data_IF_084975735066
#
_entry.id   IF_084975735066
#
_cell.length_a   1.000
_cell.length_b   1.000
_cell.length_c   1.000
_cell.angle_alpha   90.00
_cell.angle_beta   90.00
_cell.angle_gamma   90.00
#
_symmetry.space_group_name_H-M   'P 1'
#
loop_
_entity.id
_entity.type
_entity.pdbx_description
1 polymer ?
#
# COMPACT_ATOMS: atom_id res chain seq x y z
N UNK A 1 -52.26 15.91 33.13
CA UNK A 1 -51.37 15.77 32.10
C UNK A 1 -52.00 14.10 32.52
N UNK A 2 -52.66 12.96 31.32
CA UNK A 2 -52.66 11.85 31.99
C UNK A 2 -51.09 11.39 31.99
N UNK A 3 -51.32 10.80 32.73
CA UNK A 3 -49.76 9.54 33.22
C UNK A 3 -50.14 8.58 33.19
N UNK A 4 -50.44 7.89 31.70
CA UNK A 4 -50.29 6.54 30.62
C UNK A 4 -49.45 5.98 31.67
N UNK A 5 -48.92 5.23 33.07
CA UNK A 5 -48.49 4.63 33.28
C UNK A 5 -48.85 3.09 32.88
N UNK A 6 -47.38 2.52 32.22
CA UNK A 6 -47.24 1.35 31.28
C UNK A 6 -46.43 -0.02 32.06
N UNK A 7 -46.66 -1.01 32.22
CA UNK A 7 -46.10 -2.29 32.93
C UNK A 7 -44.81 -1.94 31.81
N UNK A 8 -43.78 -2.70 32.64
CA UNK A 8 -42.49 -3.15 32.17
C UNK A 8 -42.30 -3.59 30.42
N UNK A 9 -43.42 -4.75 30.69
CA UNK A 9 -43.33 -5.47 29.43
C UNK A 9 -43.79 -5.12 28.45
N UNK A 10 -44.83 -3.97 27.95
CA UNK A 10 -45.10 -3.35 26.79
C UNK A 10 -44.29 -1.90 26.67
N UNK A 11 -43.12 -1.33 27.64
CA UNK A 11 -42.42 -0.48 27.36
C UNK A 11 -41.41 -1.28 26.66
N UNK A 12 -41.19 -2.27 27.06
CA UNK A 12 -39.83 -2.89 26.65
C UNK A 12 -39.77 -3.68 25.06
N UNK A 13 -41.44 -4.13 24.79
CA UNK A 13 -41.64 -3.75 23.51
C UNK A 13 -42.10 -2.81 22.82
N UNK A 14 -42.40 -1.60 23.19
CA UNK A 14 -42.42 -0.38 22.52
C UNK A 14 -41.31 0.29 22.08
N UNK A 15 -40.07 0.09 23.01
CA UNK A 15 -38.83 0.80 22.85
C UNK A 15 -38.15 -0.25 21.77
N UNK A 16 -38.82 -1.20 21.26
CA UNK A 16 -37.76 -2.25 20.92
C UNK A 16 -36.64 -2.98 21.72
N UNK A 17 -36.53 -3.16 23.20
CA UNK A 17 -35.76 -3.53 24.01
C UNK A 17 -35.68 -4.64 24.53
N UNK A 18 -35.05 -5.57 25.44
CA UNK A 18 -35.70 -6.33 26.26
C UNK A 18 -35.74 -5.82 27.72
N UNK A 19 -36.51 -6.38 28.62
CA UNK A 19 -37.02 -6.12 29.66
C UNK A 19 -36.04 -6.20 30.41
N UNK A 20 -34.56 -6.28 30.59
CA UNK A 20 -33.15 -6.16 31.38
C UNK A 20 -32.67 -4.94 30.89
N UNK A 21 -33.04 -4.51 29.54
CA UNK A 21 -32.29 -3.39 28.95
C UNK A 21 -32.95 -2.09 29.37
N UNK A 22 -34.55 -2.12 29.41
CA UNK A 22 -35.20 -1.29 30.12
C UNK A 22 -34.64 -0.68 31.31
N UNK A 23 -34.33 -2.10 32.31
CA UNK A 23 -34.20 -1.71 33.50
C UNK A 23 -32.67 -0.98 34.01
N UNK A 24 -31.91 -1.59 32.84
CA UNK A 24 -30.52 -1.15 33.15
C UNK A 24 -30.94 0.54 32.63
N UNK A 25 -31.39 1.28 31.78
CA UNK A 25 -31.46 2.22 31.06
C UNK A 25 -32.53 3.33 32.54
N UNK A 26 -33.38 2.56 33.01
CA UNK A 26 -33.98 3.14 34.34
C UNK A 26 -33.00 3.79 35.13
N UNK A 27 -31.92 2.52 35.85
CA UNK A 27 -31.01 2.69 36.68
C UNK A 27 -29.87 3.60 36.32
N UNK A 28 -29.74 4.13 34.91
CA UNK A 28 -28.74 5.01 34.39
C UNK A 28 -29.01 6.78 34.53
N UNK A 29 -30.62 6.56 34.80
CA UNK A 29 -31.41 7.83 34.87
C UNK A 29 -32.15 8.09 33.47
N UNK A 30 -31.90 7.70 32.66
CA UNK A 30 -32.51 7.79 31.15
C UNK A 30 -33.70 7.52 30.94
N UNK A 31 -34.45 6.08 31.76
CA UNK A 31 -36.21 6.30 31.19
C UNK A 31 -36.35 6.81 32.90
N UNK A 32 -37.27 7.51 32.99
CA UNK A 32 -38.01 8.00 34.25
C UNK A 32 -38.77 6.86 35.10
N UNK A 33 -38.71 6.68 35.92
CA UNK A 33 -39.32 5.74 36.69
C UNK A 33 -40.48 6.13 37.87
N UNK A 34 -41.45 5.71 37.27
CA UNK A 34 -43.25 6.41 38.02
C UNK A 34 -43.41 5.73 39.32
N UNK A 35 -43.46 4.25 38.81
CA UNK A 35 -43.54 3.70 40.39
C UNK A 35 -43.51 1.66 39.79
N UNK A 36 -43.11 1.01 41.16
CA UNK A 36 -42.90 -0.25 40.94
C UNK A 36 -43.06 -1.24 39.66
N UNK A 37 -42.38 -1.42 38.91
CA UNK A 37 -42.32 -2.16 37.82
C UNK A 37 -43.23 -1.19 36.38
N UNK A 38 -43.90 -0.06 36.69
CA UNK A 38 -44.34 0.62 36.08
C UNK A 38 -43.45 2.22 35.62
N UNK A 39 -44.10 2.23 34.63
CA UNK A 39 -43.29 3.18 33.64
C UNK A 39 -43.97 4.50 33.04
N UNK A 40 -44.21 5.71 32.98
CA UNK A 40 -44.37 6.88 32.21
C UNK A 40 -44.32 6.76 30.58
N UNK A 41 -45.22 5.98 29.69
CA UNK A 41 -45.23 5.98 28.21
C UNK A 41 -44.25 7.06 27.78
N UNK A 42 -44.62 8.33 27.79
CA UNK A 42 -44.20 9.34 27.29
C UNK A 42 -42.76 9.56 27.74
N UNK A 43 -42.45 9.87 29.17
CA UNK A 43 -40.91 9.95 29.51
C UNK A 43 -40.09 8.72 29.08
N UNK A 44 -40.69 7.32 29.24
CA UNK A 44 -40.23 6.70 28.45
C UNK A 44 -39.18 6.49 27.07
N UNK A 45 -40.23 6.79 25.98
CA UNK A 45 -39.93 7.43 24.94
C UNK A 45 -39.02 8.51 24.78
N UNK A 46 -39.17 9.56 25.33
CA UNK A 46 -38.45 11.19 25.21
C UNK A 46 -36.96 10.39 25.66
N UNK A 47 -36.67 10.07 26.56
CA UNK A 47 -35.71 9.76 27.28
C UNK A 47 -35.00 8.89 26.62
N UNK A 48 -35.46 7.84 25.80
CA UNK A 48 -34.49 6.89 25.06
C UNK A 48 -34.38 7.72 23.82
N UNK A 49 -35.32 8.32 23.01
CA UNK A 49 -35.03 9.04 22.28
C UNK A 49 -33.79 10.23 22.12
N UNK A 50 -33.31 10.79 23.25
CA UNK A 50 -32.36 11.45 23.65
C UNK A 50 -31.14 10.79 23.91
N UNK A 51 -31.47 9.60 24.53
CA UNK A 51 -30.15 8.63 24.81
C UNK A 51 -29.69 8.26 23.87
N UNK A 52 -30.60 7.67 22.41
CA UNK A 52 -30.06 7.47 20.85
C UNK A 52 -29.05 8.16 20.42
N UNK A 53 -29.69 9.79 20.17
CA UNK A 53 -29.38 10.61 20.01
C UNK A 53 -27.85 11.16 20.37
N UNK A 54 -27.89 11.02 21.67
CA UNK A 54 -26.02 11.31 22.38
C UNK A 54 -25.47 9.93 21.65
N UNK A 55 -25.76 9.34 21.55
CA UNK A 55 -25.03 8.01 21.40
C UNK A 55 -24.47 8.04 20.03
N UNK A 56 -25.42 8.71 19.18
CA UNK A 56 -25.05 9.22 17.52
C UNK A 56 -24.41 9.77 17.19
N UNK A 57 -24.22 10.78 18.62
CA UNK A 57 -23.14 12.36 18.48
C UNK A 57 -21.99 11.66 19.28
N UNK A 58 -21.81 10.93 20.10
CA UNK A 58 -20.64 10.40 20.48
C UNK A 58 -19.79 9.75 19.52
N UNK A 59 -20.46 8.30 18.88
CA UNK A 59 -20.38 7.52 17.97
C UNK A 59 -19.24 8.51 16.66
N UNK A 60 -19.87 9.47 16.06
CA UNK A 60 -19.30 10.52 15.31
C UNK A 60 -18.53 11.02 15.94
N UNK A 61 -18.21 11.75 17.38
CA UNK A 61 -17.17 12.32 17.60
C UNK A 61 -15.72 11.74 17.63
N UNK A 62 -15.62 10.11 17.58
CA UNK A 62 -14.38 9.20 17.56
C UNK A 62 -13.90 8.80 15.98
N UNK A 63 -14.88 9.23 15.37
CA UNK A 63 -15.10 8.57 13.90
C UNK A 63 -14.52 9.61 12.69
N UNK A 64 -14.94 11.20 13.02
CA UNK A 64 -14.10 11.75 11.90
C UNK A 64 -12.89 11.88 11.17
N UNK A 65 -12.08 11.93 12.22
CA UNK A 65 -10.50 11.44 12.14
C UNK A 65 -10.06 10.21 10.88
N UNK A 66 -11.07 9.27 11.44
CA UNK A 66 -9.96 8.17 10.63
C UNK A 66 -11.08 7.94 8.87
N UNK A 67 -12.44 8.48 8.89
CA UNK A 67 -12.33 8.77 7.74
C UNK A 67 -12.19 9.57 7.10
N UNK A 68 -11.41 10.58 7.30
CA UNK A 68 -10.30 11.42 7.04
C UNK A 68 -9.23 11.37 6.26
N UNK A 69 -8.74 10.82 6.99
CA UNK A 69 -7.32 9.75 7.14
C UNK A 69 -7.61 8.54 6.17
N UNK A 70 -8.63 7.95 6.03
CA UNK A 70 -8.33 6.60 5.36
C UNK A 70 -8.88 7.34 3.70
N UNK A 71 -9.40 8.50 3.96
CA UNK A 71 -10.03 8.99 2.56
C UNK A 71 -8.61 9.72 1.78
N UNK A 72 -7.71 10.37 2.83
CA UNK A 72 -6.48 11.00 2.45
C UNK A 72 -5.67 9.72 1.53
N UNK A 73 -5.09 8.64 2.72
CA UNK A 73 -4.37 7.48 2.32
C UNK A 73 -4.90 6.74 1.05
N UNK A 74 -6.09 6.26 0.49
CA UNK A 74 -7.17 6.48 -0.41
C UNK A 74 -6.64 7.25 -2.17
N UNK A 75 -6.68 8.36 -1.65
CA UNK A 75 -6.02 9.07 -2.61
C UNK A 75 -4.58 9.03 -2.55
N UNK A 76 -3.70 8.90 -1.74
CA UNK A 76 -2.43 9.38 -2.36
C UNK A 76 -1.45 7.71 -2.53
N UNK A 77 -2.86 6.72 -2.12
CA UNK A 77 -2.59 5.41 -3.36
C UNK A 77 -2.88 5.37 -4.36
N UNK A 78 -4.20 5.94 -5.20
CA UNK A 78 -4.61 6.01 -6.20
C UNK A 78 -3.80 6.72 -7.01
N UNK A 79 -3.15 7.66 -6.56
CA UNK A 79 -2.57 8.58 -7.26
C UNK A 79 -0.79 7.64 -7.05
N UNK A 80 -0.70 7.14 -6.43
CA UNK A 80 1.06 6.52 -6.76
C UNK A 80 0.64 4.97 -7.89
N UNK A 81 -0.65 4.68 -7.44
CA UNK A 81 -0.79 3.19 -8.62
C UNK A 81 -1.23 4.00 -10.04
N UNK A 82 -1.84 5.49 -10.77
CA UNK A 82 -1.30 5.76 -11.45
C UNK A 82 -0.51 6.72 -11.88
N UNK A 83 0.42 6.66 -11.13
CA UNK A 83 2.39 7.06 -11.53
C UNK A 83 3.03 6.04 -11.97
N UNK A 84 2.58 4.38 -10.75
CA UNK A 84 2.98 3.42 -11.22
C UNK A 84 2.52 2.99 -12.77
N UNK A 85 1.50 2.99 -13.38
CA UNK A 85 0.60 2.52 -14.60
C UNK A 85 1.00 3.87 -15.72
N UNK A 86 1.73 5.12 -15.08
CA UNK A 86 2.04 6.15 -16.54
C UNK A 86 3.85 5.75 -16.60
N UNK A 87 4.46 5.14 -15.44
CA UNK A 87 6.02 4.39 -15.76
C UNK A 87 5.95 3.24 -16.86
N UNK A 88 4.98 2.50 -16.25
CA UNK A 88 4.62 0.72 -16.88
C UNK A 88 4.33 1.50 -18.42
N UNK A 89 3.49 2.70 -18.70
CA UNK A 89 2.83 2.81 -20.14
C UNK A 89 4.64 3.94 -20.79
N UNK A 90 5.56 4.12 -20.56
CA UNK A 90 6.65 4.90 -21.06
C UNK A 90 6.44 5.99 -21.06
N UNK A 91 5.23 6.75 -20.32
CA UNK A 91 4.96 8.02 -19.93
C UNK A 91 5.71 8.95 -18.98
N UNK A 92 6.47 8.11 -17.79
CA UNK A 92 6.81 8.70 -16.94
C UNK A 92 8.35 8.04 -16.69
N UNK A 93 9.49 9.11 -16.81
CA UNK A 93 10.85 8.37 -16.64
C UNK A 93 11.79 8.96 -15.40
N UNK A 94 11.99 8.26 -14.98
CA UNK A 94 13.33 8.75 -13.44
C UNK A 94 13.98 10.14 -13.59
N UNK A 95 14.02 11.13 -13.29
CA UNK A 95 14.67 12.25 -13.37
C UNK A 95 16.61 11.74 -13.50
N UNK A 96 16.51 10.79 -12.60
CA UNK A 96 17.74 10.13 -12.32
C UNK A 96 18.75 9.70 -13.69
N UNK A 97 17.49 8.44 -13.99
CA UNK A 97 17.67 7.53 -15.16
C UNK A 97 18.23 8.52 -16.80
N UNK A 98 17.36 9.57 -16.43
CA UNK A 98 17.42 10.88 -18.19
C UNK A 98 18.93 11.04 -17.78
N UNK A 99 19.26 11.39 -16.25
CA UNK A 99 20.44 12.62 -16.21
C UNK A 99 21.57 11.38 -16.65
N UNK A 100 21.44 10.04 -15.93
CA UNK A 100 22.56 9.03 -16.17
C UNK A 100 22.62 8.53 -17.93
N UNK A 101 21.58 8.53 -18.39
CA UNK A 101 21.63 8.23 -20.13
C UNK A 101 22.03 9.52 -20.63
N UNK A 102 22.04 10.73 -20.67
CA UNK A 102 22.96 11.91 -20.89
C UNK A 102 24.30 11.79 -20.21
N UNK A 103 24.75 11.30 -19.41
CA UNK A 103 26.03 11.50 -19.15
C UNK A 103 26.42 10.09 -19.68
N UNK A 104 26.20 9.53 -20.13
CA UNK A 104 26.36 8.15 -21.29
C UNK A 104 26.46 8.57 -22.55
N UNK A 105 25.65 9.78 -23.25
CA UNK A 105 25.53 9.53 -24.51
C UNK A 105 26.68 10.94 -24.70
N UNK A 106 26.92 12.02 -23.42
CA UNK A 106 28.07 12.97 -23.48
C UNK A 106 29.17 12.49 -22.94
N UNK A 107 29.66 11.25 -22.64
CA UNK A 107 30.88 10.58 -22.43
C UNK A 107 31.41 10.08 -23.41
N UNK A 108 30.82 9.11 -24.39
CA UNK A 108 30.70 8.42 -25.72
C UNK A 108 30.99 9.43 -26.55
N UNK A 109 30.22 10.64 -26.87
CA UNK A 109 30.29 11.79 -27.56
C UNK A 109 32.07 12.38 -27.47
N UNK A 110 32.26 12.74 -25.95
CA UNK A 110 33.66 13.32 -25.75
C UNK A 110 34.45 12.02 -25.82
N UNK A 111 34.69 11.29 -25.77
CA UNK A 111 35.27 10.18 -26.28
C UNK A 111 35.79 10.12 -27.81
N UNK A 112 35.21 10.26 -28.54
CA UNK A 112 34.39 9.61 -29.92
C UNK A 112 35.57 11.14 -30.52
N UNK A 113 35.08 12.40 -30.13
CA UNK A 113 35.86 13.81 -30.10
C UNK A 113 37.30 14.30 -29.99
N UNK A 114 37.36 13.20 -29.07
CA UNK A 114 39.13 13.20 -28.34
C UNK A 114 40.06 12.17 -29.40
N UNK A 115 39.62 11.32 -29.81
CA UNK A 115 40.10 10.40 -30.67
C UNK A 115 40.34 10.44 -32.04
N UNK A 116 39.44 11.55 -32.67
CA UNK A 116 39.64 12.07 -34.48
C UNK A 116 40.81 12.69 -34.51
N UNK A 117 41.64 13.62 -33.71
CA UNK A 117 42.86 14.42 -34.02
C UNK A 117 43.90 13.30 -34.31
N UNK A 118 44.16 12.28 -33.19
CA UNK A 118 44.88 10.68 -32.99
C UNK A 118 45.08 10.36 -34.57
N UNK A 119 43.47 9.73 -34.64
CA UNK A 119 43.07 9.38 -36.16
C UNK A 119 43.55 9.74 -37.32
N UNK A 120 43.36 11.36 -37.44
CA UNK A 120 43.29 12.07 -38.67
C UNK A 120 44.89 12.95 -39.08
N UNK A 121 45.38 13.07 -37.65
CA UNK A 121 46.78 13.51 -37.85
C UNK A 121 47.97 12.48 -38.67
N UNK A 122 47.65 11.38 -39.06
CA UNK A 122 49.03 10.65 -39.84
C UNK A 122 48.39 10.81 -41.14
N UNK A 123 46.69 10.47 -41.58
CA UNK A 123 46.42 10.57 -42.43
C UNK A 123 46.25 11.91 -43.50
N UNK A 124 45.87 12.82 -42.59
CA UNK A 124 46.11 14.53 -42.96
C UNK A 124 47.59 14.99 -43.46
N UNK A 125 48.63 14.34 -42.69
CA UNK A 125 49.95 14.52 -43.08
C UNK A 125 50.25 13.88 -44.93
N UNK A 126 49.31 13.18 -44.91
CA UNK A 126 49.32 12.04 -46.39
C UNK A 126 49.26 12.77 -47.40
N UNK A 127 48.29 13.76 -46.83
CA UNK A 127 47.59 14.33 -48.26
C UNK A 127 48.05 15.34 -49.41
N UNK A 128 48.08 15.31 -50.42
CA UNK A 128 49.00 15.97 -51.06
C UNK A 128 48.50 17.31 -51.34
N UNK A 129 47.39 18.36 -50.73
CA UNK A 129 47.29 19.85 -50.86
C UNK A 129 46.01 19.75 -49.73
N UNK A 130 45.83 21.12 -49.15
CA UNK A 130 45.23 21.25 -47.88
C UNK A 130 43.64 21.25 -48.81
N UNK A 131 43.02 20.89 -49.79
CA UNK A 131 41.84 20.84 -50.17
C UNK A 131 41.84 19.35 -49.91
N UNK A 132 42.21 18.12 -50.06
CA UNK A 132 41.83 16.86 -49.70
C UNK A 132 42.07 16.74 -48.56
N UNK A 133 43.27 17.35 -47.72
CA UNK A 133 42.99 17.56 -46.12
C UNK A 133 41.98 18.20 -45.83
N UNK A 134 41.42 18.64 -46.17
CA UNK A 134 39.94 19.55 -45.77
C UNK A 134 38.88 18.65 -45.77
N UNK A 135 38.59 17.64 -47.28
CA UNK A 135 37.31 16.83 -47.63
C UNK A 135 37.57 15.28 -46.25
N UNK A 136 39.24 15.05 -46.65
CA UNK A 136 39.05 14.00 -45.47
C UNK A 136 38.57 14.52 -43.86
N UNK A 137 38.75 15.57 -43.36
CA UNK A 137 38.48 15.85 -42.16
C UNK A 137 36.99 15.81 -42.18
N UNK A 138 36.63 16.74 -42.90
CA UNK A 138 34.56 16.47 -43.17
C UNK A 138 33.96 15.20 -43.26
N UNK A 139 34.50 14.25 -44.15
CA UNK A 139 34.25 13.31 -44.29
C UNK A 139 33.94 11.82 -42.73
N UNK A 140 35.23 12.56 -42.46
CA UNK A 140 35.95 11.59 -41.22
C UNK A 140 35.01 12.32 -39.45
N UNK A 141 34.62 13.57 -39.72
CA UNK A 141 33.57 14.14 -38.72
C UNK A 141 32.10 13.83 -39.00
N UNK A 142 31.72 13.64 -39.86
CA UNK A 142 30.13 13.10 -40.86
C UNK A 142 30.48 11.34 -40.36
N UNK A 143 31.28 10.74 -40.67
CA UNK A 143 30.85 9.01 -40.26
C UNK A 143 30.94 8.80 -38.89
N UNK A 144 32.25 10.09 -38.16
CA UNK A 144 31.84 9.69 -36.51
C UNK A 144 29.83 10.66 -35.90
N UNK A 145 29.81 11.04 -36.60
CA UNK A 145 28.19 12.26 -36.09
C UNK A 145 27.25 10.89 -36.49
N UNK A 146 27.33 10.41 -37.90
CA UNK A 146 26.30 9.07 -38.37
C UNK A 146 26.34 7.87 -37.42
N UNK A 147 27.91 7.48 -37.30
CA UNK A 147 27.65 6.31 -36.01
C UNK A 147 27.20 7.26 -34.60
N UNK A 148 27.45 8.38 -33.97
CA UNK A 148 27.06 9.03 -32.75
C UNK A 148 25.44 9.13 -32.94
N UNK A 149 24.76 9.29 -34.07
CA UNK A 149 23.14 9.25 -34.06
C UNK A 149 22.97 7.82 -33.75
N UNK A 150 23.34 6.86 -34.16
CA UNK A 150 22.82 5.45 -34.02
C UNK A 150 23.29 4.90 -32.47
N UNK A 151 23.21 5.79 -31.33
CA UNK A 151 23.62 5.01 -29.86
C UNK A 151 23.10 3.70 -29.74
N UNK A 152 23.73 2.41 -29.85
CA UNK A 152 23.39 1.32 -29.15
C UNK A 152 23.69 1.51 -27.40
N UNK A 153 22.23 2.57 -26.77
CA UNK A 153 23.01 2.35 -25.63
C UNK A 153 22.00 1.33 -25.04
N UNK A 154 21.53 0.55 -24.69
CA UNK A 154 21.12 -0.52 -23.54
C UNK A 154 20.88 0.23 -22.36
N UNK A 155 19.79 0.52 -22.14
CA UNK A 155 19.03 1.47 -21.36
C UNK A 155 18.82 -0.13 -19.86
N UNK A 156 19.60 -0.59 -19.06
CA UNK A 156 19.44 -1.32 -17.87
C UNK A 156 18.15 -0.18 -17.15
N UNK A 157 17.03 -0.63 -17.15
CA UNK A 157 16.11 -0.44 -16.31
C UNK A 157 16.00 -1.26 -15.51
N UNK A 158 16.37 -0.48 -14.30
CA UNK A 158 16.13 -1.62 -12.81
C UNK A 158 14.78 -1.69 -12.40
N UNK A 159 14.32 -2.34 -13.15
CA UNK A 159 13.31 -2.97 -12.61
C UNK A 159 12.72 -4.04 -11.80
N UNK A 160 12.68 -3.70 -10.91
CA UNK A 160 11.95 -4.25 -9.37
C UNK A 160 11.35 -3.00 -8.72
N UNK A 161 9.81 -2.47 -8.60
CA UNK A 161 9.62 -2.01 -7.61
C UNK A 161 9.13 -3.02 -6.81
N UNK A 162 9.95 -3.36 -5.15
CA UNK A 162 9.45 -3.68 -3.78
C UNK A 162 8.23 -3.94 -3.68
N UNK A 163 7.33 -4.74 -3.61
CA UNK A 163 5.87 -4.55 -3.85
C UNK A 163 5.73 -4.38 -2.30
N UNK A 164 4.94 -3.67 -1.36
CA UNK A 164 4.59 -3.47 -0.43
C UNK A 164 3.74 -4.22 0.20
N UNK A 165 4.58 -5.11 0.58
CA UNK A 165 4.16 -6.33 1.72
C UNK A 165 3.08 -6.14 2.17
N UNK A 166 1.70 -6.61 2.14
CA UNK A 166 0.22 -6.16 2.63
C UNK A 166 0.37 -6.11 4.04
N UNK A 167 0.63 -4.97 5.49
CA UNK A 167 0.58 -5.78 6.77
C UNK A 167 -0.93 -5.84 7.35
N UNK A 168 -1.91 -6.17 6.71
CA UNK A 168 -3.37 -6.72 7.14
C UNK A 168 -3.46 -8.00 6.94
N UNK A 169 -2.32 -9.38 6.64
CA UNK A 169 -2.55 -10.72 6.54
C UNK A 169 -2.35 -11.40 7.47
N UNK A 170 -1.44 -10.52 8.72
CA UNK A 170 -1.49 -11.20 10.42
C UNK A 170 -3.02 -11.17 11.19
N UNK A 171 -3.93 -11.22 11.26
CA UNK A 171 -5.12 -10.91 11.70
C UNK A 171 -6.66 -12.08 11.80
N UNK A 172 -5.73 -13.85 12.33
CA UNK A 172 -6.63 -14.56 12.63
C UNK A 172 -5.78 -15.33 13.55
N UNK A 173 -6.12 -15.08 14.81
CA UNK A 173 -6.59 -15.92 16.01
C UNK A 173 -6.12 -16.99 15.75
N UNK A 174 -4.69 -17.15 16.94
CA UNK A 174 -5.20 -18.78 17.58
C UNK A 174 -4.87 -18.64 19.07
N UNK A 175 -5.50 -18.27 19.66
CA UNK A 175 -6.06 -18.46 21.28
C UNK A 175 -4.84 -20.05 21.89
N UNK A 176 -4.25 -19.27 22.91
CA UNK A 176 -3.03 -20.25 22.97
C UNK A 176 -3.75 -21.04 24.16
N UNK A 177 -2.54 -22.30 24.39
CA UNK A 177 -2.67 -22.98 25.91
C UNK A 177 -1.11 -23.09 26.22
N UNK A 178 -0.56 -22.95 26.85
CA UNK A 178 0.72 -22.82 27.40
C UNK A 178 0.81 -24.22 28.29
N UNK A 179 2.31 -24.47 28.04
CA UNK A 179 2.78 -25.83 28.77
C UNK A 179 2.91 -27.29 29.06
N UNK A 180 3.58 -28.38 29.06
CA UNK A 180 4.39 -28.90 29.72
C UNK A 180 5.61 -29.50 29.22
N UNK A 181 6.79 -29.40 29.53
CA UNK A 181 7.81 -29.68 29.69
C UNK A 181 7.80 -30.99 30.22
N UNK A 182 8.01 -32.24 29.56
CA UNK A 182 8.78 -33.37 29.65
C UNK A 182 9.42 -34.30 28.82
N UNK A 183 10.86 -34.65 28.98
CA UNK A 183 11.59 -35.61 28.30
C UNK A 183 11.45 -36.85 28.83
N UNK A 184 11.27 -37.93 28.04
CA UNK A 184 11.85 -39.13 28.38
C UNK A 184 12.30 -39.81 27.08
N UNK A 185 13.70 -40.20 27.03
CA UNK A 185 14.00 -41.16 26.54
C UNK A 185 13.39 -42.40 26.73
N UNK A 186 13.11 -43.05 25.69
CA UNK A 186 13.07 -44.53 26.26
C UNK A 186 13.22 -45.57 24.86
N UNK A 187 13.79 -46.64 24.33
CA UNK A 187 14.12 -47.44 23.63
C UNK A 187 13.27 -48.64 23.56
N UNK A 188 12.63 -48.68 21.74
CA UNK A 188 12.42 -50.64 21.78
C UNK A 188 13.09 -51.02 20.47
N UNK A 189 13.79 -52.11 21.07
CA UNK A 189 14.24 -53.04 20.30
C UNK A 189 13.68 -53.97 19.33
N UNK A 190 14.12 -54.25 18.27
CA UNK A 190 14.08 -55.29 17.69
C UNK A 190 12.58 -56.34 16.82
N UNK A 191 12.92 -56.75 15.60
CA UNK A 191 11.92 -57.33 14.93
C UNK A 191 12.34 -57.78 13.44
N UNK A 192 13.66 -58.87 13.67
CA UNK A 192 13.89 -59.59 12.59
C UNK A 192 12.65 -59.51 10.84
N UNK A 193 13.42 -59.67 10.36
CA UNK A 193 13.05 -60.12 8.45
C UNK A 193 12.74 -61.39 8.90
N UNK A 194 11.76 -62.29 7.76
CA UNK A 194 12.46 -63.17 7.15
C UNK A 194 12.19 -63.40 5.89
N UNK A 195 13.05 -63.81 4.93
CA UNK A 195 13.23 -63.85 3.35
C UNK A 195 12.24 -64.98 3.03
N UNK A 196 11.56 -64.52 1.53
CA UNK A 196 11.58 -65.91 1.17
C UNK A 196 10.99 -65.38 -0.58
N UNK A 197 12.15 -65.68 -1.53
CA UNK A 197 12.22 -66.26 -3.04
C UNK A 197 10.73 -66.34 -3.47
N UNK A 198 11.25 -65.19 -4.94
CA UNK A 198 11.15 -65.97 -6.42
C UNK A 198 11.73 -64.98 -6.99
#
# INVERSE_FOLDING_TARGET
MSSSTQPLTVIAKLLDLSERRVQQLSREGVIPKATRGQYELIGSVRGYVRYLRDQAVKAQAGAPDYAVERARFIRARADLAEMEAQEKRGSVIAAGDVEDAWIAVLTLLKTRLLALPDQLAPLAFAQPNVGDTRNLIRRSMREVLDDLAEPDIDFETKDEPAGIADPEADGRDSSGRPETTAGDDDQRLGGSEPAAEL
#
